data_IF_728094207802
#
_entry.id   IF_728094207802
#
_cell.length_a   1.000
_cell.length_b   1.000
_cell.length_c   1.000
_cell.angle_alpha   90.00
_cell.angle_beta   90.00
_cell.angle_gamma   90.00
#
_symmetry.space_group_name_H-M   'P 1'
#
loop_
_entity.id
_entity.type
_entity.pdbx_description
1 polymer ?
#
# COMPACT_ATOMS: atom_id res chain seq x y z
N UNK A 1 -14.55 0.67 2.34
CA UNK A 1 -13.19 1.03 2.73
C UNK A 1 -13.83 0.86 4.36
N UNK A 2 -13.90 0.55 5.56
CA UNK A 2 -14.42 0.61 6.98
C UNK A 2 -13.84 1.22 7.55
N UNK A 3 -12.49 1.73 7.68
CA UNK A 3 -11.84 2.28 8.49
C UNK A 3 -11.59 1.85 9.74
N UNK A 4 -11.45 0.23 10.07
CA UNK A 4 -11.58 -0.39 11.53
C UNK A 4 -10.42 -0.48 11.13
N UNK A 5 -9.86 -1.05 12.51
CA UNK A 5 -8.07 -1.59 12.64
C UNK A 5 -7.90 -3.00 11.79
N UNK A 6 -6.95 -2.73 11.25
CA UNK A 6 -6.91 -4.04 10.16
C UNK A 6 -5.66 -5.09 10.98
N UNK A 7 -5.15 -6.33 11.02
CA UNK A 7 -3.99 -7.16 11.07
C UNK A 7 -3.74 -7.58 10.12
N UNK A 8 -2.08 -6.98 9.84
CA UNK A 8 -1.65 -7.41 8.72
C UNK A 8 -0.35 -8.33 8.92
N UNK A 9 -0.06 -9.47 8.39
CA UNK A 9 1.13 -10.32 8.75
C UNK A 9 2.05 -9.73 7.59
N UNK A 10 3.36 -9.53 8.23
CA UNK A 10 4.28 -8.65 7.21
C UNK A 10 5.40 -10.31 7.31
N UNK A 11 5.80 -10.80 6.35
CA UNK A 11 6.96 -11.65 5.65
C UNK A 11 7.90 -10.89 4.80
N UNK A 12 9.00 -10.45 4.90
CA UNK A 12 9.77 -9.76 3.85
C UNK A 12 11.21 -10.63 4.15
N UNK A 13 11.76 -11.21 3.15
CA UNK A 13 13.30 -11.56 2.84
C UNK A 13 13.99 -10.46 2.23
N UNK A 14 15.38 -10.27 3.11
CA UNK A 14 15.82 -9.08 2.21
C UNK A 14 17.56 -9.60 1.97
N UNK A 15 18.26 -9.25 1.05
CA UNK A 15 19.24 -9.69 0.80
C UNK A 15 20.24 -8.31 0.34
N UNK A 16 20.63 -7.68 1.47
CA UNK A 16 21.37 -6.46 1.48
C UNK A 16 23.24 -6.91 0.88
N UNK A 17 23.06 -5.84 0.26
CA UNK A 17 24.58 -5.84 -0.47
C UNK A 17 25.43 -4.70 0.59
N UNK A 18 26.22 -4.79 1.05
CA UNK A 18 27.41 -3.94 2.11
C UNK A 18 27.86 -3.10 1.05
N UNK A 19 28.35 -1.59 1.12
CA UNK A 19 29.25 -1.37 0.49
C UNK A 19 29.72 0.21 0.92
N UNK A 20 30.56 0.63 0.91
CA UNK A 20 31.26 1.47 1.22
C UNK A 20 31.11 3.46 0.13
N UNK A 21 31.71 2.53 -1.01
CA UNK A 21 32.23 3.62 -1.74
C UNK A 21 32.04 3.08 -3.55
N UNK A 22 31.37 4.11 -4.25
CA UNK A 22 31.76 4.06 -5.90
C UNK A 22 31.65 2.42 -6.23
N UNK A 23 33.11 2.16 -6.34
CA UNK A 23 33.99 1.34 -7.01
C UNK A 23 33.40 -0.16 -5.91
N UNK A 24 33.23 -0.31 -4.61
CA UNK A 24 32.44 -1.54 -4.15
C UNK A 24 31.00 -1.88 -4.85
N UNK A 25 30.29 -0.52 -4.80
CA UNK A 25 28.96 -0.55 -5.37
C UNK A 25 29.08 -1.19 -7.01
N UNK A 26 29.87 -0.67 -8.09
CA UNK A 26 29.92 -1.44 -9.43
C UNK A 26 30.32 -2.34 -8.65
N UNK A 27 30.90 -3.55 -8.09
CA UNK A 27 31.46 -4.53 -8.29
C UNK A 27 30.02 -5.61 -7.86
N UNK A 28 29.02 -5.13 -6.63
CA UNK A 28 27.79 -5.65 -6.50
C UNK A 28 27.29 -6.01 -7.29
N UNK A 29 26.94 -7.46 -6.93
CA UNK A 29 25.68 -8.35 -7.96
C UNK A 29 24.62 -7.93 -7.86
N UNK A 30 23.81 -7.98 -8.77
CA UNK A 30 22.14 -7.16 -9.38
C UNK A 30 21.62 -8.07 -8.11
N UNK A 31 21.72 -9.41 -7.47
CA UNK A 31 20.94 -10.20 -7.06
C UNK A 31 21.15 -9.18 -5.36
N UNK A 32 21.28 -8.08 -5.24
CA UNK A 32 21.89 -7.72 -3.69
C UNK A 32 21.04 -6.27 -3.66
N UNK A 33 20.20 -6.36 -2.71
CA UNK A 33 19.51 -4.52 -2.50
C UNK A 33 21.00 -3.87 -2.00
N UNK A 34 21.19 -2.91 -2.23
CA UNK A 34 22.36 -2.06 -2.02
C UNK A 34 22.04 -0.94 -1.02
N UNK A 35 23.28 -1.16 0.07
CA UNK A 35 23.10 -0.89 0.96
C UNK A 35 24.20 -0.43 1.60
N UNK A 36 24.56 0.80 1.67
CA UNK A 36 25.57 2.29 2.05
C UNK A 36 25.90 2.46 3.26
N UNK A 37 27.21 2.45 3.65
CA UNK A 37 27.52 2.00 5.13
C UNK A 37 27.52 3.89 5.11
N UNK A 38 27.15 4.82 6.09
CA UNK A 38 27.52 5.83 6.38
C UNK A 38 28.67 6.02 7.69
N UNK A 39 28.39 5.18 8.60
CA UNK A 39 29.36 4.88 9.38
C UNK A 39 30.04 3.65 9.29
N UNK A 40 31.27 3.63 10.53
CA UNK A 40 32.18 1.60 10.39
C UNK A 40 30.57 0.92 10.99
N UNK A 41 30.04 1.25 11.08
CA UNK A 41 29.14 -0.07 12.57
C UNK A 41 27.45 0.46 11.83
N UNK A 42 26.41 -0.33 11.53
CA UNK A 42 25.31 -0.09 11.00
C UNK A 42 24.62 -1.18 12.68
N UNK A 43 23.66 -0.31 13.05
CA UNK A 43 23.07 -1.10 13.83
C UNK A 43 22.03 -1.89 13.66
N UNK A 44 21.56 -2.96 14.02
CA UNK A 44 20.63 -4.59 13.14
C UNK A 44 19.24 -4.07 13.47
N UNK A 45 19.25 -3.55 14.71
CA UNK A 45 17.91 -2.53 15.12
C UNK A 45 17.10 -1.89 13.87
N UNK A 46 18.24 -0.60 13.34
CA UNK A 46 17.96 0.04 11.70
C UNK A 46 17.32 -0.28 11.25
N UNK A 47 18.53 -1.44 10.89
CA UNK A 47 18.19 -2.21 9.32
C UNK A 47 17.00 -2.69 9.48
N UNK A 48 16.59 -3.25 10.43
CA UNK A 48 14.83 -4.27 10.90
C UNK A 48 14.15 -3.08 10.53
N UNK A 49 13.60 -2.60 11.20
CA UNK A 49 13.18 -0.88 11.47
C UNK A 49 13.06 -0.70 10.00
N UNK A 50 13.61 -0.12 8.99
CA UNK A 50 13.72 0.04 7.99
C UNK A 50 12.68 -0.46 6.72
N UNK A 51 13.57 -2.11 6.75
CA UNK A 51 12.75 -3.03 6.22
C UNK A 51 11.07 -3.42 6.53
N UNK A 52 10.95 -3.82 7.60
CA UNK A 52 9.32 -3.42 8.56
C UNK A 52 9.09 -2.02 8.06
N UNK A 53 9.62 -1.11 7.59
CA UNK A 53 8.89 -0.05 7.09
C UNK A 53 8.32 0.04 5.78
N UNK A 54 9.46 -0.32 4.89
CA UNK A 54 9.20 -1.09 3.70
C UNK A 54 8.12 -2.02 3.16
N UNK A 55 8.14 -2.66 3.86
CA UNK A 55 7.27 -3.91 4.23
C UNK A 55 5.87 -3.66 4.51
N UNK A 56 5.59 -2.62 4.72
CA UNK A 56 3.77 -1.89 5.22
C UNK A 56 3.56 -1.92 4.07
N UNK A 57 2.07 -2.09 3.74
CA UNK A 57 1.59 -1.73 2.16
C UNK A 57 1.07 -0.40 2.76
N UNK A 58 0.85 0.65 1.01
CA UNK A 58 0.67 1.59 1.13
C UNK A 58 -0.75 1.71 1.53
N UNK A 59 -1.53 1.19 1.80
CA UNK A 59 -2.99 0.79 2.10
C UNK A 59 -3.31 -0.72 2.34
N UNK A 60 -3.31 -0.47 3.81
CA UNK A 60 -3.86 -1.54 4.39
C UNK A 60 -5.32 -2.15 4.23
N UNK A 61 -5.93 -3.26 4.00
CA UNK A 61 -7.12 -3.47 4.01
C UNK A 61 -7.36 -5.18 4.42
N UNK A 62 -8.40 -4.79 5.15
CA UNK A 62 -9.08 -6.39 5.05
C UNK A 62 -8.98 -7.16 4.02
N UNK A 63 -8.95 -8.23 4.18
CA UNK A 63 -9.38 -9.32 3.42
C UNK A 63 -10.90 -9.43 3.10
N UNK A 64 -11.33 -9.71 1.98
CA UNK A 64 -12.87 -9.82 1.35
C UNK A 64 -13.94 -10.03 2.35
N UNK A 65 -13.37 -10.63 3.13
CA UNK A 65 -14.46 -11.76 4.29
C UNK A 65 -14.59 -11.09 5.26
N UNK A 66 -13.71 -9.85 5.29
CA UNK A 66 -14.38 -9.26 7.16
C UNK A 66 -14.21 -7.44 7.16
N UNK A 67 -14.70 -7.46 5.95
CA UNK A 67 -14.85 -5.59 5.68
C UNK A 67 -16.64 -5.48 5.77
N UNK A 68 -16.60 -4.92 6.75
CA UNK A 68 -18.46 -5.20 6.82
C UNK A 68 -18.87 -3.68 6.03
N UNK A 69 -17.72 -2.77 5.43
CA UNK A 69 -18.27 -2.06 4.79
C UNK A 69 -19.08 -2.61 3.53
N UNK A 70 -18.22 -3.56 3.09
CA UNK A 70 -18.94 -4.49 1.58
C UNK A 70 -20.44 -4.52 1.76
N UNK A 71 -20.92 -5.15 2.79
CA UNK A 71 -22.63 -5.44 2.92
C UNK A 71 -22.95 -4.31 3.09
N UNK A 72 -22.84 -3.03 3.63
CA UNK A 72 -23.33 -1.99 3.27
C UNK A 72 -22.95 -1.11 2.09
N UNK A 73 -22.23 -1.47 1.39
CA UNK A 73 -22.05 -0.94 0.06
C UNK A 73 -22.98 -1.53 -1.17
N UNK A 74 -23.11 -2.74 -0.65
CA UNK A 74 -24.19 -4.14 -1.45
C UNK A 74 -24.84 -3.08 -1.54
N UNK A 75 -26.27 -3.15 -0.17
CA UNK A 75 -27.11 -2.29 0.07
C UNK A 75 -27.56 -0.93 -0.33
N UNK A 76 -26.48 -0.70 -0.77
CA UNK A 76 -26.17 0.99 -1.16
C UNK A 76 -27.29 0.62 -2.82
N UNK A 77 -25.68 0.07 -3.30
CA UNK A 77 -26.24 -0.31 -4.40
C UNK A 77 -27.53 -1.20 -5.09
N UNK A 78 -27.85 -2.12 -4.41
CA UNK A 78 -29.17 -2.72 -4.65
C UNK A 78 -29.99 -0.97 -4.97
N UNK A 79 -30.27 -0.14 -3.76
CA UNK A 79 -31.19 0.72 -3.70
C UNK A 79 -30.66 1.89 -4.61
N UNK A 80 -29.25 1.67 -5.36
CA UNK A 80 -29.23 2.87 -6.65
C UNK A 80 -29.75 2.50 -8.07
N UNK A 81 -30.40 1.07 -7.87
CA UNK A 81 -31.23 1.31 -9.07
C UNK A 81 -31.74 1.92 -9.71
N UNK A 82 -32.69 2.98 -9.01
CA UNK A 82 -32.79 4.20 -9.56
C UNK A 82 -31.65 5.19 -9.54
N UNK A 83 -31.99 5.04 -10.98
CA UNK A 83 -30.85 6.74 -11.36
C UNK A 83 -30.78 7.98 -10.57
N UNK A 84 -30.53 8.58 -9.74
CA UNK A 84 -29.68 9.32 -8.78
C UNK A 84 -29.71 10.48 -9.62
N UNK A 85 -29.23 10.42 -10.78
CA UNK A 85 -29.14 11.45 -11.59
C UNK A 85 -30.82 12.00 -12.43
N UNK A 86 -32.04 11.24 -12.47
CA UNK A 86 -33.21 11.34 -12.77
C UNK A 86 -33.66 12.30 -12.88
N UNK A 87 -33.61 13.21 -11.82
CA UNK A 87 -33.59 15.00 -11.61
C UNK A 87 -33.19 15.69 -12.52
N UNK A 88 -31.91 15.37 -13.46
CA UNK A 88 -31.19 15.81 -14.12
C UNK A 88 -31.68 15.80 -15.77
N UNK A 89 -32.71 15.07 -15.52
CA UNK A 89 -33.27 14.71 -16.88
C UNK A 89 -34.43 15.87 -17.73
N UNK A 90 -34.46 16.82 -16.14
CA UNK A 90 -35.50 17.89 -16.57
C UNK A 90 -34.87 18.88 -17.47
N UNK A 91 -33.36 19.23 -17.38
CA UNK A 91 -32.44 19.93 -17.40
C UNK A 91 -32.15 20.03 -19.12
N UNK A 92 -32.02 18.95 -19.49
CA UNK A 92 -31.90 18.05 -20.69
C UNK A 92 -32.94 19.14 -22.70
N UNK A 93 -34.14 19.22 -21.74
CA UNK A 93 -35.12 19.88 -22.55
C UNK A 93 -35.70 21.45 -22.33
N UNK A 94 -34.88 21.74 -20.92
CA UNK A 94 -34.07 23.24 -21.63
C UNK A 94 -33.36 23.63 -22.40
N UNK A 95 -33.27 23.43 -23.18
CA UNK A 95 -32.64 23.82 -24.18
C UNK A 95 -33.23 25.50 -24.98
N UNK A 96 -33.15 26.72 -24.40
CA UNK A 96 -33.33 27.88 -24.95
C UNK A 96 -32.22 28.22 -25.71
#
# INVERSE_FOLDING_TARGET
RCLKSVIIEIQKGSVLGVYNDSDEFKKLEDNYEPCQLDEEFILVEKLVEDELLLAIPLIPLHSDKKCIGEDALKALNVNNKMNSFSALAKLKDSKV
#
